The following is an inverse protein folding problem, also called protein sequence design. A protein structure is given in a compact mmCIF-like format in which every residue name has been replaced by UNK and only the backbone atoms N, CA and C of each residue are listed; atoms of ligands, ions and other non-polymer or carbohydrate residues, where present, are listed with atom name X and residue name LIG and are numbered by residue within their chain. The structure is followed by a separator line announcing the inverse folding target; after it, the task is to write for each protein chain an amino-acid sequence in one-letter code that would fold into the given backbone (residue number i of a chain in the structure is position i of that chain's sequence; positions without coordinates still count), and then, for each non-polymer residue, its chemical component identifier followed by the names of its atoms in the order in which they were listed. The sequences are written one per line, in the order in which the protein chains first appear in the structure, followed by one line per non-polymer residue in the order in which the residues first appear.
data_IF_140368849892
#
_entry.id   IF_140368849892
#
_cell.length_a   1.000
_cell.length_b   1.000
_cell.length_c   1.000
_cell.angle_alpha   90.00
_cell.angle_beta   90.00
_cell.angle_gamma   90.00
#
_symmetry.space_group_name_H-M   'P 1'
#
loop_
_entity.id
_entity.type
_entity.pdbx_description
1 polymer ?
#
# COMPACT_ATOMS: atom_id res chain seq x y z
N UNK A 1 12.49 -24.95 -1.70
CA UNK A 1 12.29 -24.27 -0.53
C UNK A 1 11.70 -23.34 -0.06
N UNK A 2 10.82 -23.43 1.12
CA UNK A 2 9.73 -22.31 1.16
C UNK A 2 10.02 -21.68 2.78
N UNK A 3 10.10 -20.14 2.29
CA UNK A 3 10.05 -18.96 3.50
C UNK A 3 8.82 -18.45 4.08
N UNK A 4 8.49 -18.02 5.20
CA UNK A 4 7.50 -17.38 5.97
C UNK A 4 8.06 -16.11 6.31
N UNK A 5 9.25 -15.61 6.42
CA UNK A 5 9.99 -14.35 6.70
C UNK A 5 11.01 -14.08 5.78
N UNK A 6 10.98 -12.93 5.77
CA UNK A 6 12.05 -12.03 4.42
C UNK A 6 13.59 -12.50 5.65
N UNK A 7 13.50 -12.35 6.81
CA UNK A 7 15.05 -12.60 7.02
C UNK A 7 15.93 -14.10 6.70
N UNK A 8 15.44 -15.11 7.14
CA UNK A 8 15.78 -15.99 6.46
C UNK A 8 16.18 -16.48 5.14
N UNK A 9 15.28 -15.62 4.16
CA UNK A 9 14.90 -15.54 2.75
C UNK A 9 16.35 -14.70 2.38
N UNK A 10 16.41 -13.98 3.24
CA UNK A 10 17.50 -12.77 2.38
C UNK A 10 19.22 -13.56 2.97
N UNK A 11 18.79 -13.75 4.12
CA UNK A 11 20.08 -15.00 4.72
C UNK A 11 20.56 -16.14 3.71
N UNK A 12 19.56 -16.05 2.85
CA UNK A 12 19.20 -17.86 2.01
C UNK A 12 20.09 -17.20 0.76
N UNK A 13 19.56 -16.23 0.37
CA UNK A 13 19.87 -15.13 -1.11
C UNK A 13 21.18 -14.94 -0.77
N UNK A 14 21.70 -14.09 0.49
CA UNK A 14 23.17 -13.77 0.27
C UNK A 14 24.25 -15.26 0.31
N UNK A 15 24.07 -16.08 1.34
CA UNK A 15 24.31 -17.29 1.03
C UNK A 15 24.33 -17.78 -0.59
N UNK A 16 23.47 -17.76 -1.15
CA UNK A 16 23.22 -18.61 -2.40
C UNK A 16 23.80 -17.75 -3.58
N UNK A 17 23.60 -16.63 -3.69
CA UNK A 17 23.88 -15.83 -4.90
C UNK A 17 25.27 -15.01 -4.70
N UNK A 18 26.01 -14.60 -5.85
CA UNK A 18 25.45 -14.73 -7.21
C UNK A 18 25.76 -16.25 -7.68
N UNK A 19 26.39 -17.38 -7.02
CA UNK A 19 27.19 -18.27 -7.53
C UNK A 19 25.65 -19.57 -7.69
N UNK A 20 24.78 -19.81 -7.43
CA UNK A 20 24.14 -20.54 -7.00
C UNK A 20 22.56 -20.12 -7.12
N UNK A 21 22.06 -19.32 -8.23
CA UNK A 21 20.71 -18.86 -8.03
C UNK A 21 19.61 -20.43 -8.53
N UNK A 22 18.45 -20.14 -8.04
CA UNK A 22 17.73 -21.38 -8.17
C UNK A 22 17.10 -20.19 -9.07
N UNK A 23 16.28 -21.53 -10.34
CA UNK A 23 15.85 -21.95 -11.63
C UNK A 23 14.81 -20.86 -11.30
N UNK A 24 14.36 -20.75 -10.42
CA UNK A 24 12.48 -20.51 -10.22
C UNK A 24 12.53 -19.94 -8.50
N UNK A 25 11.96 -18.81 -8.54
CA UNK A 25 11.47 -17.82 -7.44
C UNK A 25 9.89 -17.32 -7.66
N UNK A 26 9.73 -17.39 -6.19
CA UNK A 26 7.94 -17.72 -6.18
C UNK A 26 8.15 -16.37 -4.99
N UNK A 27 7.53 -15.24 -5.07
CA UNK A 27 7.41 -13.95 -4.50
C UNK A 27 5.70 -13.89 -4.45
N UNK A 28 5.27 -14.19 -2.68
CA UNK A 28 3.96 -14.09 -2.15
C UNK A 28 3.54 -13.38 -1.64
N UNK A 29 3.13 -11.70 -2.07
CA UNK A 29 2.51 -10.46 -1.05
C UNK A 29 1.36 -10.14 -1.95
N UNK A 30 0.85 -9.27 -0.68
CA UNK A 30 -0.28 -8.41 -1.06
C UNK A 30 -0.16 -7.14 -1.64
N UNK A 31 0.83 -6.55 -1.73
CA UNK A 31 1.21 -5.22 -2.04
C UNK A 31 1.93 -5.46 -3.71
N UNK A 32 1.46 -4.76 -4.43
CA UNK A 32 2.13 -4.82 -6.12
C UNK A 32 3.41 -4.56 -6.15
N UNK A 33 4.08 -3.42 -5.15
CA UNK A 33 5.34 -2.41 -5.42
C UNK A 33 6.03 -3.14 -4.57
N UNK A 34 6.04 -3.41 -3.66
CA UNK A 34 6.82 -4.65 -2.58
C UNK A 34 7.28 -5.91 -3.04
N UNK A 35 5.97 -6.53 -4.19
CA UNK A 35 6.49 -7.46 -5.01
C UNK A 35 7.56 -7.23 -5.69
N UNK A 36 7.34 -6.27 -7.08
CA UNK A 36 8.19 -5.93 -7.99
C UNK A 36 9.87 -5.30 -7.26
N UNK A 37 9.72 -4.71 -6.33
CA UNK A 37 10.62 -4.44 -5.60
C UNK A 37 11.62 -5.33 -5.06
N UNK A 38 11.22 -6.52 -4.73
CA UNK A 38 11.99 -7.30 -4.08
C UNK A 38 12.93 -8.30 -5.55
N UNK A 39 11.62 -8.66 -6.46
CA UNK A 39 11.93 -9.26 -7.63
C UNK A 39 13.41 -8.53 -8.47
N UNK A 40 13.14 -7.38 -8.50
CA UNK A 40 14.22 -6.19 -8.98
C UNK A 40 15.42 -6.31 -7.95
N UNK A 41 15.30 -6.46 -6.66
CA UNK A 41 16.56 -6.71 -5.90
C UNK A 41 17.06 -8.34 -5.67
N UNK A 42 16.22 -9.28 -6.30
CA UNK A 42 16.90 -10.79 -6.37
C UNK A 42 17.29 -10.30 -7.89
N UNK A 43 17.03 -9.68 -9.34
CA UNK A 43 17.85 -9.68 -10.49
C UNK A 43 19.05 -9.20 -9.88
N UNK A 44 19.09 -7.98 -9.61
CA UNK A 44 20.43 -7.22 -9.25
C UNK A 44 21.52 -7.97 -8.35
N UNK A 45 21.33 -9.03 -7.42
CA UNK A 45 21.85 -10.07 -7.66
C UNK A 45 22.55 -11.03 -7.91
N UNK A 46 21.99 -11.30 -8.66
CA UNK A 46 21.70 -12.48 -9.65
C UNK A 46 23.27 -11.57 -11.07
N UNK A 47 22.55 -10.10 -11.55
CA UNK A 47 23.41 -9.55 -12.60
C UNK A 47 23.61 -10.11 -13.98
N UNK A 48 22.34 -10.29 -14.45
CA UNK A 48 21.42 -11.07 -15.49
C UNK A 48 20.85 -10.50 -15.63
N UNK A 49 20.50 -10.49 -16.96
CA UNK A 49 19.59 -9.59 -18.11
C UNK A 49 18.33 -10.26 -17.86
N UNK A 50 17.51 -8.75 -17.30
CA UNK A 50 16.36 -9.16 -16.50
C UNK A 50 15.45 -8.68 -17.57
N UNK A 51 13.97 -9.44 -17.83
CA UNK A 51 12.69 -9.02 -18.88
C UNK A 51 11.74 -8.89 -17.54
N UNK A 52 11.28 -7.63 -17.52
CA UNK A 52 9.64 -7.91 -17.06
C UNK A 52 8.63 -7.78 -17.83
N UNK A 53 7.87 -8.89 -17.41
CA UNK A 53 6.64 -9.18 -18.98
C UNK A 53 5.56 -9.03 -17.96
N UNK A 54 4.55 -8.43 -19.18
CA UNK A 54 2.82 -8.36 -18.62
C UNK A 54 2.54 -10.10 -18.56
N UNK A 55 1.43 -10.18 -18.00
CA UNK A 55 1.50 -12.08 -17.87
C UNK A 55 0.99 -12.27 -19.09
N UNK A 56 0.46 -11.81 -20.13
CA UNK A 56 -0.14 -12.11 -21.08
C UNK A 56 1.18 -12.51 -22.20
N UNK A 57 2.11 -11.74 -22.21
CA UNK A 57 3.20 -12.28 -22.85
C UNK A 57 4.19 -13.10 -22.13
N UNK A 58 3.78 -13.47 -21.07
CA UNK A 58 4.76 -14.52 -20.13
C UNK A 58 5.12 -15.74 -21.04
N UNK A 59 4.08 -16.53 -21.56
CA UNK A 59 4.33 -17.90 -21.71
C UNK A 59 5.10 -17.31 -23.33
N UNK A 60 4.62 -17.04 -24.36
CA UNK A 60 5.63 -16.00 -25.40
C UNK A 60 7.11 -16.08 -24.97
N UNK A 61 7.46 -14.91 -24.14
CA UNK A 61 8.81 -14.52 -23.11
C UNK A 61 9.47 -16.03 -23.20
N UNK A 62 8.81 -16.91 -22.43
CA UNK A 62 9.38 -17.90 -21.69
C UNK A 62 10.32 -18.92 -23.12
N UNK A 63 9.42 -19.26 -23.88
CA UNK A 63 10.09 -19.65 -25.39
C UNK A 63 11.20 -19.13 -26.21
N UNK A 64 11.37 -17.46 -25.98
CA UNK A 64 11.70 -17.28 -26.78
C UNK A 64 13.33 -17.15 -26.49
N UNK A 65 14.22 -17.77 -27.27
CA UNK A 65 15.58 -17.86 -27.09
C UNK A 65 16.48 -16.46 -26.24
N UNK A 66 16.88 -16.66 -25.16
CA UNK A 66 18.23 -15.68 -25.48
C UNK A 66 19.12 -15.48 -26.61
N UNK A 67 19.48 -14.25 -26.78
CA UNK A 67 20.48 -13.99 -28.00
C UNK A 67 21.23 -13.43 -27.31
N UNK A 68 21.59 -13.30 -26.24
CA UNK A 68 22.76 -12.41 -26.16
C UNK A 68 23.59 -12.75 -24.52
N UNK A 69 22.44 -13.78 -23.83
CA UNK A 69 23.46 -14.29 -22.72
C UNK A 69 23.02 -15.25 -22.34
N UNK A 70 23.76 -16.18 -21.68
CA UNK A 70 23.88 -17.52 -21.49
C UNK A 70 22.98 -17.96 -20.16
N UNK A 71 22.28 -17.10 -19.54
CA UNK A 71 21.28 -16.87 -18.71
C UNK A 71 20.61 -15.62 -18.93
N UNK A 72 19.27 -15.76 -18.51
CA UNK A 72 18.23 -14.43 -18.59
C UNK A 72 17.31 -14.71 -17.61
N UNK A 73 16.62 -13.60 -16.91
CA UNK A 73 15.75 -13.51 -15.76
C UNK A 73 14.24 -13.08 -16.17
N UNK A 74 13.74 -13.97 -16.67
CA UNK A 74 12.10 -13.73 -16.19
C UNK A 74 11.51 -12.85 -15.27
N UNK A 75 10.68 -12.02 -15.01
CA UNK A 75 9.96 -11.80 -14.17
C UNK A 75 8.17 -11.81 -14.33
N UNK A 76 7.19 -12.18 -13.41
CA UNK A 76 6.13 -11.95 -14.10
C UNK A 76 4.97 -12.15 -12.72
N UNK A 77 4.65 -11.30 -13.08
CA UNK A 77 3.44 -10.52 -11.41
C UNK A 77 2.14 -11.28 -12.12
N UNK A 78 1.61 -12.07 -11.32
CA UNK A 78 0.31 -12.79 -11.39
C UNK A 78 -0.04 -13.90 -12.90
N UNK A 79 1.39 -14.58 -13.01
CA UNK A 79 1.30 -15.57 -14.04
C UNK A 79 0.18 -16.72 -14.15
N UNK A 80 -0.57 -16.73 -15.44
CA UNK A 80 -1.82 -17.63 -15.47
C UNK A 80 -1.12 -18.93 -16.28
N UNK A 81 0.50 -19.22 -15.82
CA UNK A 81 1.06 -20.67 -16.65
C UNK A 81 0.59 -21.98 -15.53
N UNK A 82 0.43 -22.91 -16.28
CA UNK A 82 0.50 -24.01 -15.83
C UNK A 82 1.30 -25.17 -15.63
N UNK A 83 2.64 -24.95 -16.72
CA UNK A 83 3.65 -25.91 -16.96
C UNK A 83 4.65 -24.83 -17.14
N UNK A 84 6.09 -24.80 -16.05
CA UNK A 84 7.24 -23.98 -16.30
C UNK A 84 8.20 -25.18 -17.19
N UNK A 85 8.72 -24.47 -18.39
CA UNK A 85 9.83 -25.14 -19.20
C UNK A 85 11.13 -25.57 -18.14
N UNK A 86 11.82 -26.57 -18.19
CA UNK A 86 12.96 -26.94 -17.70
C UNK A 86 13.84 -26.41 -18.78
N UNK A 87 14.16 -25.05 -18.63
CA UNK A 87 15.36 -24.33 -19.87
C UNK A 87 16.48 -23.94 -18.40
N UNK A 88 17.75 -24.52 -18.71
CA UNK A 88 18.95 -24.49 -17.62
C UNK A 88 18.98 -22.84 -18.13
N UNK A 89 18.97 -22.32 -18.69
CA UNK A 89 19.74 -21.24 -18.92
C UNK A 89 18.25 -19.68 -18.73
N UNK A 90 16.85 -20.44 -17.73
CA UNK A 90 16.05 -19.51 -17.72
C UNK A 90 16.01 -19.54 -15.96
N UNK A 91 16.05 -18.15 -15.61
CA UNK A 91 15.59 -17.99 -13.96
C UNK A 91 13.84 -17.52 -13.97
N UNK A 92 13.27 -17.80 -13.23
CA UNK A 92 11.94 -17.29 -13.65
C UNK A 92 11.74 -16.55 -12.17
N UNK A 93 11.19 -15.67 -11.87
CA UNK A 93 10.81 -14.58 -10.23
C UNK A 93 8.98 -14.50 -10.55
N UNK A 94 8.32 -15.67 -10.44
CA UNK A 94 7.19 -15.27 -10.39
C UNK A 94 6.33 -14.83 -9.08
N UNK A 95 5.84 -13.60 -9.37
CA UNK A 95 5.25 -12.98 -8.35
C UNK A 95 3.61 -12.75 -8.12
N UNK A 96 3.34 -12.41 -6.79
CA UNK A 96 1.74 -12.15 -6.79
C UNK A 96 0.84 -12.54 -5.60
N UNK A 97 -0.19 -12.22 -5.68
CA UNK A 97 -0.95 -12.06 -4.59
C UNK A 97 -1.49 -13.96 -4.29
N UNK A 98 -1.58 -14.63 -5.24
CA UNK A 98 -2.43 -16.21 -5.49
C UNK A 98 -1.31 -16.83 -6.11
N UNK A 99 -1.00 -18.24 -5.55
CA UNK A 99 -0.15 -18.82 -6.18
C UNK A 99 -0.16 -19.26 -7.55
N UNK A 100 0.21 -19.07 -8.82
CA UNK A 100 0.13 -19.86 -10.17
C UNK A 100 -0.37 -21.15 -10.39
N UNK A 101 -1.19 -21.55 -11.19
CA UNK A 101 -1.73 -23.09 -11.34
C UNK A 101 -0.64 -24.21 -11.28
N UNK A 102 0.77 -23.32 -11.68
CA UNK A 102 2.01 -24.31 -11.47
C UNK A 102 2.78 -24.56 -10.47
N UNK A 103 2.31 -24.01 -9.58
CA UNK A 103 2.93 -23.59 -7.87
C UNK A 103 3.54 -25.21 -7.08
N UNK A 104 2.23 -25.76 -7.27
CA UNK A 104 2.37 -27.09 -6.11
C UNK A 104 3.39 -27.68 -7.10
N UNK A 105 3.55 -27.94 -8.22
CA UNK A 105 4.50 -28.69 -8.68
C UNK A 105 5.52 -28.60 -9.07
N UNK A 106 5.85 -27.13 -8.66
CA UNK A 106 7.09 -26.64 -9.28
C UNK A 106 7.82 -26.19 -7.19
N UNK A 107 6.75 -26.02 -5.58
CA UNK A 107 7.47 -25.78 -4.95
C UNK A 107 8.38 -26.32 -4.30
N UNK A 108 8.84 -28.00 -4.91
CA UNK A 108 9.75 -28.50 -4.41
C UNK A 108 11.07 -27.75 -5.31
N UNK A 109 11.02 -27.66 -6.59
CA UNK A 109 12.25 -26.84 -7.26
C UNK A 109 12.58 -25.68 -6.99
N UNK A 110 11.42 -24.65 -6.79
CA UNK A 110 11.46 -23.38 -6.49
C UNK A 110 12.13 -22.50 -5.00
N UNK A 111 12.45 -21.73 -4.92
CA UNK A 111 12.46 -21.03 -3.69
C UNK A 111 11.56 -20.07 -3.33
N UNK A 112 10.64 -19.87 -2.93
CA UNK A 112 9.23 -19.27 -2.24
C UNK A 112 9.40 -18.83 -0.86
N UNK A 113 9.34 -17.07 -1.21
CA UNK A 113 8.90 -16.60 -0.07
C UNK A 113 7.27 -16.01 -0.18
N UNK A 114 6.58 -16.46 0.89
CA UNK A 114 5.08 -16.44 1.00
C UNK A 114 5.04 -15.46 2.77
N UNK A 115 4.72 -14.17 2.21
CA UNK A 115 4.47 -13.04 2.79
C UNK A 115 3.18 -12.59 3.46
N UNK A 116 1.99 -13.09 2.61
CA UNK A 116 0.58 -12.91 2.59
C UNK A 116 -0.04 -12.69 3.88
N UNK A 117 0.54 -14.22 5.00
CA UNK A 117 0.29 -13.93 6.70
C UNK A 117 1.29 -12.69 7.38
N UNK A 118 1.98 -11.82 6.68
CA UNK A 118 2.67 -11.15 7.56
C UNK A 118 2.26 -10.00 8.41
N UNK A 119 2.70 -9.98 9.20
CA UNK A 119 1.50 -8.92 10.74
C UNK A 119 2.09 -7.70 9.92
N UNK A 120 1.22 -6.63 10.75
CA UNK A 120 1.65 -5.40 10.20
C UNK A 120 2.37 -4.79 10.57
N UNK A 121 3.20 -5.45 11.80
CA UNK A 121 4.71 -4.83 12.73
C UNK A 121 5.70 -5.38 11.74
N UNK A 122 5.82 -6.48 11.93
CA UNK A 122 6.76 -7.57 10.95
C UNK A 122 6.98 -6.52 9.31
N UNK A 123 5.77 -5.93 8.78
CA UNK A 123 5.70 -5.04 7.67
C UNK A 123 6.51 -4.20 7.96
N UNK A 124 5.96 -3.17 8.43
CA UNK A 124 6.59 -1.98 9.70
C UNK A 124 8.07 -2.34 9.48
N UNK A 125 8.89 -3.30 10.57
CA UNK A 125 10.24 -3.39 10.37
C UNK A 125 10.69 -3.46 9.16
N UNK A 126 10.16 -4.49 8.01
CA UNK A 126 10.83 -4.77 6.84
C UNK A 126 11.14 -3.32 6.30
N UNK A 127 9.95 -3.12 5.76
CA UNK A 127 10.23 -1.48 5.20
C UNK A 127 11.00 -0.15 6.09
N UNK A 128 11.13 -0.64 7.54
CA UNK A 128 11.91 0.36 8.38
C UNK A 128 13.79 -0.22 7.36
N UNK A 129 13.83 -1.59 7.64
CA UNK A 129 15.33 -1.64 6.70
C UNK A 129 15.23 -1.70 5.73
N UNK A 130 14.44 -1.83 4.42
CA UNK A 130 14.77 -1.69 3.08
C UNK A 130 14.93 0.05 2.64
N UNK A 131 14.28 1.03 3.99
CA UNK A 131 14.41 2.56 3.86
C UNK A 131 16.08 2.76 3.93
N UNK A 132 16.73 1.66 4.75
CA UNK A 132 17.91 2.62 5.11
C UNK A 132 18.54 1.64 4.37
N UNK A 133 18.50 0.39 3.87
CA UNK A 133 19.62 0.00 2.86
C UNK A 133 19.58 0.63 1.87
N UNK A 134 18.28 0.88 1.03
CA UNK A 134 18.09 1.90 -0.11
C UNK A 134 19.01 3.27 -0.02
N UNK A 135 18.54 3.98 0.96
CA UNK A 135 19.47 4.92 1.51
C UNK A 135 20.81 5.02 1.44
N UNK A 136 21.24 3.87 2.12
CA UNK A 136 22.67 3.27 2.06
C UNK A 136 23.10 3.14 0.73
N UNK A 137 22.76 2.67 0.07
CA UNK A 137 22.66 2.26 -1.31
C UNK A 137 23.38 3.87 -2.34
N UNK A 138 22.50 4.58 -1.97
CA UNK A 138 22.94 6.01 -2.32
C UNK A 138 23.72 7.00 -1.69
N UNK A 139 24.79 6.70 -1.17
CA UNK A 139 25.40 6.77 -0.08
C UNK A 139 25.68 7.96 0.77
N UNK A 140 24.19 7.70 1.50
CA UNK A 140 23.23 8.48 2.68
C UNK A 140 23.03 7.47 4.00
N UNK A 141 23.18 8.45 4.90
CA UNK A 141 22.29 7.69 6.15
C UNK A 141 21.09 8.38 6.46
N UNK A 142 20.51 7.74 7.47
CA UNK A 142 19.03 8.69 8.00
C UNK A 142 19.62 8.51 9.46
N UNK A 143 18.98 9.57 10.29
CA UNK A 143 18.83 9.63 11.62
C UNK A 143 17.67 8.87 12.14
N UNK A 144 17.83 7.75 13.49
CA UNK A 144 16.75 6.94 13.51
C UNK A 144 15.72 7.59 14.10
N UNK A 145 15.24 8.93 14.26
CA UNK A 145 14.43 9.35 14.49
C UNK A 145 13.37 9.58 13.06
N UNK A 146 13.98 10.62 12.65
CA UNK A 146 13.87 10.50 10.88
C UNK A 146 13.55 9.67 9.88
N UNK A 147 13.80 8.36 10.21
CA UNK A 147 13.93 7.07 9.96
C UNK A 147 12.00 6.65 10.53
N UNK A 148 11.99 6.50 11.50
CA UNK A 148 10.55 6.38 12.19
C UNK A 148 9.61 7.12 12.04
N UNK A 149 10.04 8.50 11.87
CA UNK A 149 9.06 9.19 11.18
C UNK A 149 8.66 8.97 9.84
N UNK A 150 9.14 8.65 9.02
CA UNK A 150 9.46 8.25 7.93
C UNK A 150 8.03 6.95 7.79
N UNK A 151 8.63 5.81 8.12
CA UNK A 151 7.81 4.48 8.40
C UNK A 151 6.56 5.11 8.51
N UNK A 152 6.47 5.68 9.98
CA UNK A 152 5.08 6.32 9.93
C UNK A 152 4.06 6.65 9.23
N UNK A 153 4.76 7.58 8.67
CA UNK A 153 4.21 8.61 7.61
C UNK A 153 3.92 7.64 6.31
N UNK A 154 3.92 6.84 6.34
CA UNK A 154 4.32 6.44 4.82
C UNK A 154 3.52 5.10 4.91
N UNK A 155 2.20 5.19 6.07
CA UNK A 155 1.31 4.18 6.82
C UNK A 155 1.55 3.12 5.80
N UNK A 156 2.43 2.29 6.12
CA UNK A 156 2.85 1.14 5.50
C UNK A 156 2.96 0.71 3.81
N UNK A 157 3.25 1.68 3.03
CA UNK A 157 3.25 2.18 1.58
C UNK A 157 4.54 2.39 1.37
N UNK A 158 5.13 1.11 0.73
CA UNK A 158 6.92 0.84 0.47
C UNK A 158 6.89 1.99 -0.44
N UNK A 159 6.05 2.26 -1.87
CA UNK A 159 6.25 2.98 -2.79
C UNK A 159 6.28 4.59 -2.37
N UNK A 160 5.50 5.12 -1.42
CA UNK A 160 5.41 6.39 -1.03
C UNK A 160 6.31 6.41 -0.09
N UNK A 161 7.03 5.23 0.60
CA UNK A 161 8.08 5.45 1.64
C UNK A 161 9.60 5.93 0.47
N UNK A 162 9.39 5.06 -0.14
CA UNK A 162 10.46 5.09 -1.18
C UNK A 162 10.90 6.88 -1.83
N UNK A 163 9.81 7.13 -2.55
CA UNK A 163 9.43 8.23 -2.79
C UNK A 163 9.96 9.57 -2.17
N UNK A 164 9.30 9.73 -0.65
CA UNK A 164 9.95 10.14 0.10
C UNK A 164 11.49 10.38 0.12
N UNK A 165 11.89 9.62 0.55
CA UNK A 165 13.65 9.19 0.76
C UNK A 165 13.80 9.86 -0.73
N UNK A 166 13.43 9.39 -1.66
CA UNK A 166 14.17 9.94 -3.11
C UNK A 166 13.97 11.67 -2.88
N UNK A 167 13.42 12.23 -2.26
CA UNK A 167 12.83 13.79 -2.10
C UNK A 167 14.00 14.01 -1.43
N UNK A 168 14.40 13.41 0.22
CA UNK A 168 15.38 13.85 0.66
C UNK A 168 16.75 13.59 0.27
N UNK A 169 16.89 12.51 -0.08
CA UNK A 169 18.25 12.25 -0.73
C UNK A 169 18.89 13.39 -2.13
N UNK A 170 17.35 13.85 -2.16
CA UNK A 170 17.95 15.01 -3.51
C UNK A 170 18.23 16.69 -2.55
N UNK A 171 17.36 16.98 -1.73
CA UNK A 171 17.55 17.88 -1.03
C UNK A 171 18.14 17.98 -0.06
N UNK A 172 18.96 16.68 0.48
CA UNK A 172 20.35 16.58 1.09
C UNK A 172 21.68 17.06 0.71
N UNK A 173 21.68 17.35 -0.69
CA UNK A 173 22.78 17.88 -1.70
C UNK A 173 23.91 16.47 -1.46
N UNK A 174 24.84 17.11 -0.77
CA UNK A 174 26.13 16.86 -0.30
C UNK A 174 26.02 15.94 1.20
N UNK A 175 25.32 16.41 1.79
CA UNK A 175 25.02 15.84 3.45
C UNK A 175 24.87 14.16 3.53
N UNK A 176 26.00 13.28 4.08
CA UNK A 176 25.73 12.03 4.68
C UNK A 176 24.96 11.65 5.16
N UNK A 177 24.43 12.56 5.48
CA UNK A 177 22.33 11.89 6.84
C UNK A 177 21.68 13.07 6.56
N UNK A 178 20.82 12.47 6.63
CA UNK A 178 19.16 12.64 5.97
C UNK A 178 18.72 13.27 7.71
N UNK A 179 18.59 14.44 8.18
CA UNK A 179 18.14 14.91 9.97
C UNK A 179 16.38 14.39 9.70
N UNK A 180 16.19 14.41 11.39
CA UNK A 180 15.19 14.70 11.62
C UNK A 180 14.08 15.92 10.98
N UNK A 181 15.19 17.11 10.97
CA UNK A 181 14.10 18.12 10.58
C UNK A 181 14.15 18.67 9.20
N UNK A 182 15.24 17.85 8.15
CA UNK A 182 15.37 17.76 6.65
C UNK A 182 13.69 16.61 6.62
N UNK A 183 13.75 15.72 7.42
CA UNK A 183 12.28 15.23 7.03
C UNK A 183 11.07 15.85 7.30
N UNK A 184 11.33 16.55 8.58
CA UNK A 184 9.88 17.44 9.03
C UNK A 184 9.87 18.58 7.57
N UNK A 185 10.60 18.91 6.62
CA UNK A 185 10.72 20.40 6.29
C UNK A 185 10.36 19.36 4.36
N UNK A 186 10.76 18.47 4.27
CA UNK A 186 10.77 17.67 3.41
C UNK A 186 9.47 16.90 2.71
N UNK A 187 8.84 16.18 4.02
CA UNK A 187 8.26 15.19 3.59
C UNK A 187 6.72 15.83 3.82
N UNK A 188 6.23 15.73 2.94
CA UNK A 188 4.29 15.39 3.10
C UNK A 188 3.51 14.28 3.58
N UNK A 189 3.48 14.42 4.84
CA UNK A 189 2.93 13.62 5.63
C UNK A 189 1.90 13.54 5.72
N UNK A 190 1.27 14.65 4.75
CA UNK A 190 -0.40 15.16 5.49
C UNK A 190 -1.19 13.60 4.89
N UNK A 191 -1.63 13.27 6.02
CA UNK A 191 -2.31 12.25 6.47
C UNK A 191 -3.37 11.87 5.27
N UNK A 192 -3.20 11.07 4.94
CA UNK A 192 -4.14 11.03 3.54
C UNK A 192 -4.87 9.70 3.76
N UNK A 193 -5.86 10.88 4.79
CA UNK A 193 -7.28 10.13 5.51
C UNK A 193 -7.64 8.99 4.10
N UNK A 194 -8.27 8.07 4.59
CA UNK A 194 -8.87 6.99 3.33
C UNK A 194 -10.38 7.53 3.22
N UNK A 195 -10.98 7.41 2.18
CA UNK A 195 -11.95 8.08 2.01
C UNK A 195 -13.03 7.34 3.25
N UNK A 196 -13.04 6.51 4.04
CA UNK A 196 -13.40 5.76 5.22
C UNK A 196 -13.13 6.81 6.36
N UNK A 197 -11.94 6.81 6.99
CA UNK A 197 -11.68 8.31 7.65
C UNK A 197 -11.55 9.24 7.79
N UNK A 198 -12.05 9.94 6.44
CA UNK A 198 -12.43 11.52 6.00
C UNK A 198 -13.73 11.16 6.24
N UNK A 199 -14.70 10.25 5.77
CA UNK A 199 -16.28 10.58 5.89
C UNK A 199 -16.43 10.20 7.27
N UNK A 200 -16.09 9.39 8.40
CA UNK A 200 -15.67 9.36 9.65
C UNK A 200 -15.62 10.84 10.43
N UNK A 201 -14.32 11.37 10.23
CA UNK A 201 -13.50 12.62 10.46
C UNK A 201 -14.91 13.64 9.95
N UNK A 202 -15.60 13.83 9.05
CA UNK A 202 -16.78 14.77 8.50
C UNK A 202 -18.19 14.12 10.06
N UNK A 203 -18.01 13.37 9.68
CA UNK A 203 -19.53 13.37 10.63
C UNK A 203 -19.16 13.24 11.99
N UNK A 204 -18.32 13.23 12.40
CA UNK A 204 -17.46 13.70 13.93
C UNK A 204 -17.51 14.63 14.20
N UNK A 205 -17.37 15.55 13.35
CA UNK A 205 -16.94 17.36 13.19
C UNK A 205 -15.62 17.22 13.75
N UNK A 206 -14.44 16.38 13.22
CA UNK A 206 -13.25 16.48 13.26
C UNK A 206 -12.54 17.64 12.40
N UNK A 207 -11.74 17.93 12.31
CA UNK A 207 -10.86 18.89 11.63
C UNK A 207 -10.71 17.42 10.09
N UNK A 208 -10.68 17.91 9.11
CA UNK A 208 -10.34 17.36 7.87
C UNK A 208 -9.40 18.30 6.86
N UNK A 209 -8.36 18.10 6.01
CA UNK A 209 -7.83 17.95 5.01
C UNK A 209 -8.84 17.28 3.62
N UNK A 210 -9.29 18.24 2.46
CA UNK A 210 -9.79 17.04 1.81
C UNK A 210 -8.67 17.32 0.38
N UNK A 211 -8.14 16.46 0.11
CA UNK A 211 -7.13 16.61 -1.16
C UNK A 211 -7.90 15.88 -2.13
N UNK A 212 -7.30 15.73 -3.22
CA UNK A 212 -7.72 14.93 -4.30
C UNK A 212 -8.93 13.62 -3.72
N UNK A 213 -9.86 14.05 -4.06
CA UNK A 213 -11.01 12.94 -3.73
C UNK A 213 -12.39 12.44 -4.46
N UNK A 214 -12.55 11.26 -4.74
CA UNK A 214 -13.96 11.83 -5.87
C UNK A 214 -15.03 11.42 -4.78
N UNK A 215 -15.81 13.03 -4.88
CA UNK A 215 -16.97 13.58 -3.92
C UNK A 215 -17.89 12.63 -4.17
N UNK A 216 -18.10 11.48 -5.21
CA UNK A 216 -19.38 10.66 -5.72
C UNK A 216 -18.90 9.42 -4.18
N UNK A 217 -17.78 9.10 -4.48
CA UNK A 217 -17.60 7.83 -3.89
C UNK A 217 -17.64 7.97 -2.23
N UNK A 218 -17.30 9.46 -1.76
CA UNK A 218 -17.59 9.80 -0.49
C UNK A 218 -18.28 9.56 0.16
N UNK A 219 -18.93 10.42 -1.21
CA UNK A 219 -20.93 10.54 -0.64
C UNK A 219 -21.37 9.57 0.06
N UNK A 220 -21.20 8.28 -0.42
CA UNK A 220 -21.28 6.89 0.25
C UNK A 220 -20.53 6.55 1.22
N UNK A 221 -19.79 6.85 1.31
CA UNK A 221 -19.01 6.71 2.81
C UNK A 221 -19.58 7.46 3.82
N UNK A 222 -19.92 8.22 3.55
CA UNK A 222 -20.44 9.68 4.85
C UNK A 222 -22.12 8.91 5.10
N UNK A 223 -22.64 8.63 3.73
CA UNK A 223 -23.73 7.89 4.04
C UNK A 223 -24.14 6.71 5.18
N UNK A 224 -22.64 5.26 5.27
CA UNK A 224 -22.61 4.80 5.59
C UNK A 224 -22.59 5.44 7.14
N UNK A 225 -21.36 6.75 7.60
CA UNK A 225 -21.16 6.78 8.75
C UNK A 225 -22.33 7.47 9.58
N UNK A 226 -23.28 8.17 8.57
CA UNK A 226 -24.24 8.45 9.24
C UNK A 226 -25.59 7.30 9.61
N UNK A 227 -25.42 6.83 8.79
CA UNK A 227 -26.18 5.24 9.37
C UNK A 227 -26.05 4.50 10.44
N UNK A 228 -24.52 4.56 10.39
CA UNK A 228 -24.16 3.81 11.45
C UNK A 228 -24.67 4.74 12.97
N UNK A 229 -24.13 6.05 12.83
CA UNK A 229 -24.42 6.99 13.82
C UNK A 229 -25.66 7.37 14.24
N UNK A 230 -26.68 6.81 13.70
CA UNK A 230 -28.09 7.08 14.12
C UNK A 230 -28.63 5.51 14.62
N UNK A 231 -28.05 4.66 13.99
CA UNK A 231 -28.26 3.05 14.74
C UNK A 231 -28.27 3.33 16.09
N UNK A 232 -27.07 3.41 15.72
CA UNK A 232 -26.09 3.48 17.40
C UNK A 232 -26.68 4.70 18.48
N UNK A 233 -27.35 5.22 18.11
CA UNK A 233 -27.83 6.76 19.02
C UNK A 233 -29.34 6.09 18.79
N UNK A 234 -29.99 5.49 18.13
CA UNK A 234 -31.44 4.82 18.69
C UNK A 234 -31.42 3.50 19.24
N UNK A 235 -30.41 2.72 19.40
CA UNK A 235 -30.20 1.95 20.00
C UNK A 235 -30.44 0.70 18.98
N UNK A 236 -30.38 0.71 17.92
CA UNK A 236 -30.59 -0.51 16.88
C UNK A 236 -29.24 -1.18 16.88
N UNK A 237 -29.42 -2.38 15.99
CA UNK A 237 -28.03 -2.88 15.62
C UNK A 237 -27.67 -2.37 14.63
N UNK A 238 -25.99 -2.24 14.69
CA UNK A 238 -25.27 -1.30 13.93
C UNK A 238 -25.02 -1.84 13.39
N UNK A 239 -24.46 -1.80 11.51
CA UNK A 239 -24.51 -1.99 10.41
C UNK A 239 -23.03 -2.80 10.89
N UNK A 240 -22.75 -4.10 10.09
CA UNK A 240 -21.33 -5.02 10.62
C UNK A 240 -20.33 -3.91 10.37
N UNK A 241 -19.64 -3.41 11.58
CA UNK A 241 -18.91 -2.28 12.28
C UNK A 241 -18.15 -2.51 13.32
N UNK A 242 -16.68 -2.65 13.13
CA UNK A 242 -15.99 -2.86 14.68
C UNK A 242 -16.31 -1.58 15.58
N UNK A 243 -15.95 -3.03 16.96
CA UNK A 243 -16.82 -1.98 18.43
C UNK A 243 -15.60 -1.16 18.49
N UNK A 244 -14.46 -0.85 18.29
CA UNK A 244 -13.89 0.53 18.49
C UNK A 244 -14.22 1.87 17.47
N UNK A 245 -15.01 1.09 16.33
CA UNK A 245 -15.70 2.19 15.68
C UNK A 245 -17.00 2.68 16.42
N UNK A 246 -17.54 1.76 17.16
CA UNK A 246 -18.97 1.81 17.25
C UNK A 246 -18.65 2.69 18.84
N UNK A 247 -17.49 2.71 19.17
CA UNK A 247 -17.32 3.10 20.60
C UNK A 247 -16.72 4.81 20.71
N UNK A 248 -16.22 5.00 19.00
CA UNK A 248 -15.68 6.46 18.78
C UNK A 248 -17.23 7.93 18.80
N UNK A 249 -18.01 6.79 18.06
CA UNK A 249 -19.58 7.42 17.90
C UNK A 249 -20.24 7.68 19.14
N UNK A 250 -20.31 6.69 19.95
CA UNK A 250 -20.81 6.80 21.55
C UNK A 250 -19.91 7.60 22.06
N UNK A 251 -18.89 7.56 22.57
CA UNK A 251 -18.07 8.94 22.80
C UNK A 251 -18.27 10.35 22.55
N UNK A 252 -18.93 10.44 21.06
CA UNK A 252 -19.12 11.77 20.73
C UNK A 252 -20.74 11.90 21.50
N UNK A 253 -21.69 11.15 21.63
CA UNK A 253 -22.34 11.51 22.06
C UNK A 253 -23.89 12.17 21.05
N UNK A 254 -23.89 12.37 19.71
CA UNK A 254 -24.28 12.72 19.41
C UNK A 254 -25.93 12.44 18.73
N UNK A 255 -26.52 13.32 19.34
CA UNK A 255 -28.02 12.83 18.79
C UNK A 255 -28.91 12.16 18.00
N UNK A 256 -29.61 11.46 17.80
CA UNK A 256 -30.66 10.91 16.39
C UNK A 256 -30.82 11.74 15.82
N UNK A 257 -31.37 12.91 15.77
CA UNK A 257 -31.49 14.26 15.53
C UNK A 257 -30.43 15.02 14.33
N UNK A 258 -29.28 14.32 14.67
CA UNK A 258 -28.58 15.34 14.28
C UNK A 258 -27.64 14.25 12.96
N UNK A 259 -28.00 12.81 13.30
CA UNK A 259 -27.77 11.88 11.94
C UNK A 259 -28.91 11.77 10.68
N UNK A 260 -29.88 12.42 11.16
CA UNK A 260 -31.14 12.03 10.41
C UNK A 260 -30.79 13.67 9.68
N UNK A 261 -30.69 14.84 10.33
CA UNK A 261 -30.39 15.93 9.13
C UNK A 261 -29.65 15.81 8.58
N UNK A 262 -28.32 15.07 8.90
CA UNK A 262 -26.99 14.93 8.06
C UNK A 262 -27.21 14.34 7.20
N UNK A 263 -27.87 12.88 6.84
CA UNK A 263 -29.14 12.22 6.14
C UNK A 263 -29.29 13.20 4.76
N UNK A 264 -30.55 14.08 5.42
CA UNK A 264 -30.83 14.75 4.37
C UNK A 264 -29.81 15.75 3.68
N UNK A 265 -28.96 16.29 4.54
CA UNK A 265 -28.11 17.26 3.72
C UNK A 265 -27.16 16.90 3.21
N UNK A 266 -27.07 15.20 2.92
CA UNK A 266 -26.54 14.66 2.38
C UNK A 266 -26.76 14.53 1.06
N UNK A 267 -28.42 14.02 0.99
CA UNK A 267 -29.18 13.71 -0.38
C UNK A 267 -29.18 15.20 -1.06
N UNK A 268 -29.45 16.02 -0.32
CA UNK A 268 -29.68 17.98 -1.31
C UNK A 268 -27.97 17.50 -1.80
N UNK A 269 -26.52 17.69 -1.31
CA UNK A 269 -25.88 17.86 -1.71
C UNK A 269 -25.43 16.85 -2.95
N UNK A 270 -26.09 15.44 -2.52
CA UNK A 270 -25.72 14.69 -3.91
C UNK A 270 -26.92 14.38 -5.00
N UNK A 271 -27.89 15.38 -4.66
CA UNK A 271 -28.86 16.14 -6.13
C UNK A 271 -27.74 17.14 -6.82
N UNK A 272 -27.01 18.17 -5.72
CA UNK A 272 -26.29 18.74 -5.98
C UNK A 272 -25.22 18.50 -7.35
N UNK A 273 -24.36 17.73 -6.83
CA UNK A 273 -23.47 17.01 -7.34
C UNK A 273 -23.79 16.09 -8.75
N UNK A 274 -24.74 15.60 -9.03
CA UNK A 274 -25.48 15.18 -10.49
C UNK A 274 -26.11 15.56 -11.27
N UNK A 275 -26.75 17.17 -10.58
CA UNK A 275 -26.99 18.20 -11.73
C UNK A 275 -25.35 18.75 -12.39
N UNK A 276 -24.47 18.68 -11.81
CA UNK A 276 -23.06 19.35 -12.20
C UNK A 276 -23.26 20.78 -12.41
N UNK A 277 -23.68 20.93 -11.45
CA UNK A 277 -23.31 22.89 -10.91
C UNK A 277 -22.45 23.42 -10.26
N UNK A 278 -21.58 22.41 -10.16
CA UNK A 278 -20.79 23.35 -8.46
C UNK A 278 -19.43 22.87 -8.77
N UNK A 279 -18.39 23.48 -7.99
CA UNK A 279 -17.10 22.75 -7.36
C UNK A 279 -17.48 22.14 -5.73
N UNK A 280 -16.66 20.96 -6.44
CA UNK A 280 -16.89 20.22 -5.55
C UNK A 280 -16.69 20.68 -4.03
N UNK A 281 -15.13 21.06 -3.97
CA UNK A 281 -14.89 21.45 -2.38
C UNK A 281 -15.55 22.32 -2.30
N UNK A 282 -16.64 23.21 -2.40
CA UNK A 282 -17.28 23.96 -2.30
C UNK A 282 -18.67 23.62 -1.33
N UNK A 283 -18.97 22.08 -2.30
CA UNK A 283 -20.52 21.70 -2.10
C UNK A 283 -19.72 20.78 -0.77
N UNK A 284 -19.42 20.16 -0.50
CA UNK A 284 -18.70 19.53 0.53
C UNK A 284 -18.20 20.65 1.85
N UNK A 285 -17.89 21.81 1.92
CA UNK A 285 -17.52 23.13 2.49
C UNK A 285 -19.37 23.23 3.02
N UNK A 286 -20.38 23.18 2.15
CA UNK A 286 -21.62 24.19 2.38
C UNK A 286 -22.49 22.70 3.28
N UNK A 287 -22.05 21.26 2.72
CA UNK A 287 -22.63 20.09 4.32
C UNK A 287 -21.90 20.59 5.09
N UNK A 288 -20.75 20.72 5.45
CA UNK A 288 -20.06 20.29 6.67
C UNK A 288 -20.39 21.69 7.27
N UNK A 289 -20.74 22.59 7.00
CA UNK A 289 -21.19 23.79 7.80
C UNK A 289 -22.71 24.00 8.26
N UNK A 290 -23.32 23.25 7.73
CA UNK A 290 -24.80 22.63 7.79
C UNK A 290 -24.63 21.37 8.93
N UNK A 291 -24.07 20.55 8.38
CA UNK A 291 -23.43 19.16 9.97
C UNK A 291 -23.35 19.65 11.21
N UNK A 292 -22.40 20.94 11.15
CA UNK A 292 -21.67 21.41 12.04
C UNK A 292 -22.72 22.64 12.84
N UNK A 293 -23.11 23.69 12.33
CA UNK A 293 -24.12 24.48 13.00
C UNK A 293 -25.00 24.00 13.65
N UNK A 294 -25.61 22.58 13.78
CA UNK A 294 -26.17 21.40 15.07
C UNK A 294 -26.01 21.10 15.99
N UNK A 295 -24.65 21.38 16.03
CA UNK A 295 -23.86 20.60 17.50
C UNK A 295 -23.52 21.64 18.46
N UNK A 296 -24.42 23.13 18.13
CA UNK A 296 -24.20 23.96 19.30
C UNK A 296 -25.65 24.48 19.79
N UNK A 297 -26.29 23.62 19.74
CA UNK A 297 -28.37 24.05 20.22
C UNK A 297 -28.29 22.26 20.96
#
# INVERSE_FOLDING_TARGET
MKYLKIDPFQKHLEESLPDHPSSLYFIFMEDLFDRLFLAERIARQIDVETTFCPKEKFAEEIDAPSLFSEQRILVCDEAEIKELPTASDLICILTGKTPPPCYKDKEKEGTTLDLRGEKPWDKKNRHHRWLLEVAREKGKGIAPRGAALLVEGSNGSLSFLLQELEKLITYSGDAKTITEEMVHQVSSFDHSHTGWELSENIVLGAPVQIGEIDLYSLVGQIRYQLELGLALATGNEPPNASPKKCERFRKKGLPPAYFLEGLQALFDLEMKIRSNISNDALLLDEFRLKLGAKTSC
#
